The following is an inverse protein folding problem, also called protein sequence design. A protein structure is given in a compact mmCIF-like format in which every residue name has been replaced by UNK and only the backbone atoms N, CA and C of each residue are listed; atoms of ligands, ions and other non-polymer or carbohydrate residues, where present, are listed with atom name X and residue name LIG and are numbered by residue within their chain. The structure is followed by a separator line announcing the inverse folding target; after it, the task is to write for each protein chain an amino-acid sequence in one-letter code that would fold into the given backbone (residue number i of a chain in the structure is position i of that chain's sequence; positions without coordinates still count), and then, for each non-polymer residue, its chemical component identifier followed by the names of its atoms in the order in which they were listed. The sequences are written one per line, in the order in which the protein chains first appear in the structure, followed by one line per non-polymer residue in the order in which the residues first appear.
data_IF_469633808755
#
_entry.id   IF_469633808755
#
_cell.length_a   1.000
_cell.length_b   1.000
_cell.length_c   1.000
_cell.angle_alpha   90.00
_cell.angle_beta   90.00
_cell.angle_gamma   90.00
#
_symmetry.space_group_name_H-M   'P 1'
#
loop_
_entity.id
_entity.type
_entity.pdbx_description
1 polymer ?
#
# COMPACT_ATOMS: atom_id res chain seq x y z
N UNK A 1 -30.10 14.32 -29.75
CA UNK A 1 -28.76 14.12 -29.22
C UNK A 1 -28.60 12.65 -28.88
N UNK A 2 -27.62 12.01 -29.39
CA UNK A 2 -26.95 10.58 -29.73
C UNK A 2 -26.63 10.25 -28.89
N UNK A 3 -27.69 8.95 -28.15
CA UNK A 3 -27.65 8.31 -27.05
C UNK A 3 -26.76 7.23 -27.01
N UNK A 4 -25.78 6.84 -27.82
CA UNK A 4 -24.44 6.34 -27.77
C UNK A 4 -23.31 7.46 -27.34
N UNK A 5 -23.59 8.67 -27.59
CA UNK A 5 -22.32 9.52 -26.87
C UNK A 5 -23.10 9.93 -25.44
N UNK A 6 -23.92 9.94 -24.88
CA UNK A 6 -24.04 9.52 -23.52
C UNK A 6 -23.72 8.87 -22.89
N UNK A 7 -23.64 7.42 -23.15
CA UNK A 7 -23.33 6.05 -22.96
C UNK A 7 -21.79 6.25 -22.67
N UNK A 8 -21.17 6.91 -23.82
CA UNK A 8 -19.51 7.05 -23.78
C UNK A 8 -18.97 7.51 -22.50
N UNK A 9 -19.53 9.21 -22.08
CA UNK A 9 -19.79 9.51 -21.47
C UNK A 9 -19.25 9.65 -19.76
N UNK A 10 -20.64 9.24 -19.39
CA UNK A 10 -21.71 8.16 -18.40
C UNK A 10 -20.24 7.35 -17.87
N UNK A 11 -19.52 5.97 -19.08
CA UNK A 11 -18.63 5.41 -18.90
C UNK A 11 -17.06 5.74 -18.22
N UNK A 12 -16.80 7.23 -19.44
CA UNK A 12 -15.43 7.87 -18.65
C UNK A 12 -15.72 8.36 -17.21
N UNK A 13 -16.80 8.83 -17.12
CA UNK A 13 -17.07 9.56 -15.69
C UNK A 13 -17.12 8.20 -14.32
N UNK A 14 -17.92 7.50 -14.78
CA UNK A 14 -17.49 6.42 -13.76
C UNK A 14 -16.17 5.63 -13.88
N UNK A 15 -15.42 5.47 -14.98
CA UNK A 15 -13.60 4.93 -14.68
C UNK A 15 -13.03 6.03 -13.99
N UNK A 16 -12.97 7.44 -14.22
CA UNK A 16 -12.47 8.42 -13.56
C UNK A 16 -12.70 8.19 -12.07
N UNK A 17 -14.17 8.18 -11.71
CA UNK A 17 -14.19 7.92 -9.98
C UNK A 17 -13.80 6.51 -9.69
N UNK A 18 -13.90 5.48 -10.09
CA UNK A 18 -13.25 4.43 -9.54
C UNK A 18 -12.14 4.48 -9.73
N UNK A 19 -10.90 5.33 -10.54
CA UNK A 19 -9.88 5.91 -10.42
C UNK A 19 -9.49 6.41 -9.42
N UNK A 20 -10.00 7.26 -9.19
CA UNK A 20 -9.92 8.58 -7.95
C UNK A 20 -10.49 7.71 -6.53
N UNK A 21 -11.32 7.05 -6.35
CA UNK A 21 -11.87 6.33 -5.48
C UNK A 21 -10.46 5.48 -5.01
N UNK A 22 -10.37 4.62 -6.38
CA UNK A 22 -8.76 3.38 -5.83
C UNK A 22 -8.05 4.07 -5.46
N UNK A 23 -7.46 5.38 -5.71
CA UNK A 23 -5.92 5.89 -5.87
C UNK A 23 -5.87 6.53 -4.41
N UNK A 24 -7.43 6.86 -4.15
CA UNK A 24 -7.52 7.52 -2.74
C UNK A 24 -7.01 6.26 -1.54
N UNK A 25 -7.99 5.31 -1.64
CA UNK A 25 -8.11 4.44 -0.87
C UNK A 25 -6.71 3.52 -0.76
N UNK A 26 -5.99 3.74 -1.66
CA UNK A 26 -4.32 3.46 -2.11
C UNK A 26 -3.76 4.02 -0.81
N UNK A 27 -3.97 5.15 -1.22
CA UNK A 27 -3.52 6.38 -0.36
C UNK A 27 -3.48 5.87 1.67
N UNK A 28 -4.74 5.64 2.01
CA UNK A 28 -5.30 5.47 3.11
C UNK A 28 -4.55 4.12 3.93
N UNK A 29 -4.58 3.33 3.13
CA UNK A 29 -4.36 2.04 3.08
C UNK A 29 -2.70 2.19 3.26
N UNK A 30 -2.48 2.35 2.88
CA UNK A 30 -0.30 2.28 2.70
C UNK A 30 -0.31 3.43 3.99
N UNK A 31 -1.06 4.79 4.68
CA UNK A 31 -0.61 5.13 5.71
C UNK A 31 -1.24 4.27 7.02
N UNK A 32 -2.23 3.35 6.72
CA UNK A 32 -2.75 2.60 7.55
C UNK A 32 -1.35 1.81 7.96
N UNK A 33 -1.06 0.89 7.20
CA UNK A 33 0.15 -0.06 7.35
C UNK A 33 1.24 0.52 7.81
N UNK A 34 1.58 1.59 7.23
CA UNK A 34 2.88 2.43 7.83
C UNK A 34 2.32 2.59 9.73
N UNK A 35 1.40 3.21 9.73
CA UNK A 35 1.16 3.18 11.43
C UNK A 35 1.07 1.75 12.13
N UNK A 36 0.47 0.87 11.61
CA UNK A 36 0.64 -0.63 11.92
C UNK A 36 1.93 -0.95 12.26
N UNK A 37 2.97 -0.80 11.39
CA UNK A 37 3.81 -1.53 11.72
C UNK A 37 4.93 -0.43 12.46
N UNK A 38 4.81 0.78 12.94
CA UNK A 38 5.29 1.56 13.49
C UNK A 38 4.94 1.02 15.02
N UNK A 39 3.71 0.88 15.36
CA UNK A 39 3.15 0.53 16.41
C UNK A 39 3.17 -0.56 16.89
N UNK A 40 3.70 -1.45 16.02
CA UNK A 40 4.11 -3.14 16.52
C UNK A 40 5.49 -3.14 16.92
N UNK A 41 6.17 -2.44 16.25
CA UNK A 41 7.58 -2.04 16.07
C UNK A 41 7.60 -1.45 18.28
N UNK A 42 7.23 -0.20 18.07
CA UNK A 42 7.39 0.38 19.64
C UNK A 42 6.37 -0.21 20.85
N UNK A 43 5.60 -0.84 20.47
CA UNK A 43 5.01 -1.90 21.64
C UNK A 43 5.52 -3.09 21.63
N UNK A 44 5.92 -3.91 20.51
CA UNK A 44 5.96 -5.14 20.56
C UNK A 44 7.45 -5.53 20.61
N UNK A 45 8.41 -4.58 20.35
CA UNK A 45 9.47 -4.86 19.87
C UNK A 45 10.41 -3.93 21.33
N UNK A 46 10.11 -2.42 21.08
CA UNK A 46 11.00 -1.62 22.03
C UNK A 46 11.30 -2.10 23.32
N UNK A 47 10.24 -2.56 24.08
CA UNK A 47 10.52 -3.02 25.21
C UNK A 47 11.18 -4.17 26.04
N UNK A 48 11.77 -4.86 24.65
CA UNK A 48 12.96 -5.84 24.98
C UNK A 48 14.34 -5.16 24.47
N UNK A 49 14.29 -4.09 23.81
CA UNK A 49 15.41 -3.92 23.68
C UNK A 49 15.96 -2.56 24.98
N UNK A 50 17.47 -2.66 25.11
CA UNK A 50 18.01 -2.32 26.35
C UNK A 50 17.77 -0.29 26.26
N UNK A 51 17.42 0.14 27.81
CA UNK A 51 17.12 1.37 27.61
C UNK A 51 18.31 2.78 26.78
N UNK A 52 17.60 3.27 25.79
CA UNK A 52 18.93 3.92 25.19
C UNK A 52 18.90 3.37 23.44
N UNK A 53 17.97 2.30 22.59
CA UNK A 53 18.15 1.96 21.47
C UNK A 53 17.38 2.69 20.43
N UNK A 54 16.66 3.77 20.37
CA UNK A 54 15.86 4.54 19.81
C UNK A 54 16.35 4.18 18.12
N UNK A 55 17.36 4.40 17.85
CA UNK A 55 18.34 3.96 16.71
C UNK A 55 17.66 2.87 16.04
N UNK A 56 18.33 1.92 16.87
CA UNK A 56 17.92 0.02 16.82
C UNK A 56 16.27 -0.21 16.14
N UNK A 57 15.23 0.43 17.09
CA UNK A 57 14.02 0.43 17.18
C UNK A 57 13.41 1.11 15.68
N UNK A 58 14.06 2.10 14.90
CA UNK A 58 13.92 2.65 13.52
C UNK A 58 14.55 1.83 12.42
N UNK A 59 15.76 1.50 12.31
CA UNK A 59 16.47 0.21 11.83
C UNK A 59 15.50 -0.78 11.41
N UNK A 60 15.32 -1.00 12.51
CA UNK A 60 14.22 -3.06 12.21
C UNK A 60 13.22 -2.19 11.78
N UNK A 61 12.25 -1.52 11.99
CA UNK A 61 11.43 -0.92 11.12
C UNK A 61 11.53 -0.67 9.77
N UNK A 62 12.91 0.20 9.36
CA UNK A 62 13.27 -0.10 8.18
C UNK A 62 13.29 -1.44 7.13
N UNK A 63 13.90 -1.98 8.17
CA UNK A 63 14.26 -3.15 7.29
C UNK A 63 12.67 -4.00 7.46
N UNK A 64 11.83 -4.10 8.14
CA UNK A 64 10.59 -4.78 7.85
C UNK A 64 10.11 -4.02 6.17
N UNK A 65 9.78 -2.55 6.86
CA UNK A 65 9.38 -2.15 5.89
C UNK A 65 9.94 -2.61 3.99
N UNK A 66 11.40 -2.69 4.28
CA UNK A 66 11.84 -2.78 2.98
C UNK A 66 10.99 -4.34 2.53
N UNK A 67 11.73 -5.45 3.71
CA UNK A 67 11.09 -6.99 3.47
C UNK A 67 10.09 -6.96 2.82
N UNK A 68 9.01 -6.25 3.41
CA UNK A 68 7.80 -6.42 2.82
C UNK A 68 7.39 -5.81 1.12
N UNK A 69 8.24 -4.17 1.08
CA UNK A 69 7.72 -4.13 -0.08
C UNK A 69 8.74 -4.90 -1.09
N UNK A 70 9.66 -5.69 -1.09
CA UNK A 70 10.51 -6.57 -1.59
C UNK A 70 9.31 -7.60 -2.34
N UNK A 71 9.18 -8.16 -1.33
CA UNK A 71 8.05 -9.61 -1.16
C UNK A 71 6.57 -9.23 -1.67
N UNK A 72 6.03 -7.95 -1.25
CA UNK A 72 4.78 -7.97 -2.24
C UNK A 72 4.56 -7.49 -3.77
N UNK A 73 6.15 -6.37 -3.96
CA UNK A 73 6.15 -6.50 -4.81
C UNK A 73 6.73 -7.43 -6.52
N UNK A 74 7.34 -8.38 -5.44
CA UNK A 74 7.97 -9.75 -6.54
C UNK A 74 6.69 -10.51 -6.49
N UNK A 75 5.85 -10.69 -5.81
CA UNK A 75 4.20 -11.08 -5.78
C UNK A 75 3.40 -10.63 -6.87
N UNK A 76 3.44 -9.33 -7.21
CA UNK A 76 2.76 -8.40 -7.81
C UNK A 76 2.90 -9.09 -9.16
N UNK A 77 4.38 -8.51 -9.09
CA UNK A 77 4.93 -8.99 -10.27
C UNK A 77 4.54 -10.01 -11.17
N UNK A 78 4.48 -11.18 -10.24
CA UNK A 78 4.40 -12.92 -10.74
C UNK A 78 2.91 -12.98 -10.80
N UNK A 79 2.01 -12.30 -10.38
CA UNK A 79 0.70 -12.66 -11.19
C UNK A 79 0.51 -12.10 -11.77
N UNK A 80 0.73 -10.59 -12.52
CA UNK A 80 1.09 -9.96 -13.91
C UNK A 80 1.38 -10.79 -14.82
N UNK A 81 2.85 -11.58 -14.64
CA UNK A 81 3.23 -12.27 -16.07
C UNK A 81 2.24 -13.54 -15.64
N UNK A 82 1.61 -14.04 -15.19
CA UNK A 82 0.94 -14.94 -14.83
C UNK A 82 -0.75 -15.05 -15.95
N UNK A 83 -1.32 -13.82 -15.92
CA UNK A 83 -2.18 -13.15 -16.62
C UNK A 83 -2.33 -12.59 -18.28
N UNK A 84 -0.51 -12.70 -18.35
CA UNK A 84 -0.28 -11.70 -19.36
C UNK A 84 0.42 -13.27 -20.51
N UNK A 85 0.26 -14.61 -19.48
CA UNK A 85 0.40 -15.49 -20.53
C UNK A 85 -0.56 -16.41 -21.02
#
# INVERSE_FOLDING_TARGET
MNSLQDKKLHKEILKQMVTLATSGFGLVAALAWNNVIQEFVETQIKPYLPTGSGLISLFLYAIIITVLAVTLTYQLTKLVEKLEK
#
